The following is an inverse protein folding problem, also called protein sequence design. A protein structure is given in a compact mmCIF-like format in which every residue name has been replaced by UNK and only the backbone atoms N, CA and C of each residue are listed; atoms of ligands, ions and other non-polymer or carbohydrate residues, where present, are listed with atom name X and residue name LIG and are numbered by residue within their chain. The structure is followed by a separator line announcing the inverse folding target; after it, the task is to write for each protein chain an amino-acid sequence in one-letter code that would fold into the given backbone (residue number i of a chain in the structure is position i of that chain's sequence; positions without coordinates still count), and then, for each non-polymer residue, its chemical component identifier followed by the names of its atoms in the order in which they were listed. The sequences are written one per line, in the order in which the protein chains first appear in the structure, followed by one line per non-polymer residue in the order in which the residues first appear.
data_IF_426210475108
#
_entry.id   IF_426210475108
#
_cell.length_a   1.000
_cell.length_b   1.000
_cell.length_c   1.000
_cell.angle_alpha   90.00
_cell.angle_beta   90.00
_cell.angle_gamma   90.00
#
_symmetry.space_group_name_H-M   'P 1'
#
loop_
_entity.id
_entity.type
_entity.pdbx_description
1 polymer ?
#
# COMPACT_ATOMS: atom_id res chain seq x y z
N UNK A 1 12.10 12.33 -3.79
CA UNK A 1 13.23 11.45 -4.25
C UNK A 1 13.90 10.89 -2.94
N UNK A 2 14.27 9.57 -3.75
CA UNK A 2 15.13 8.40 -2.51
C UNK A 2 15.94 9.35 -1.53
N UNK A 3 15.79 9.09 -0.34
CA UNK A 3 16.95 9.32 0.64
C UNK A 3 17.63 8.29 1.27
N UNK A 4 18.99 7.93 0.62
CA UNK A 4 19.98 6.76 0.61
C UNK A 4 21.39 7.40 2.04
N UNK A 5 21.10 6.82 3.18
CA UNK A 5 22.25 6.85 4.05
C UNK A 5 23.63 5.78 3.83
N UNK A 6 24.48 6.13 4.80
CA UNK A 6 25.80 5.35 4.71
C UNK A 6 26.07 5.98 5.79
N UNK A 7 26.23 4.65 7.25
CA UNK A 7 26.36 5.20 8.62
C UNK A 7 27.71 4.29 9.00
N UNK A 8 28.66 4.84 9.25
CA UNK A 8 29.50 4.12 10.36
C UNK A 8 29.05 3.27 11.51
N UNK A 9 28.83 2.58 11.98
CA UNK A 9 28.58 1.78 12.93
C UNK A 9 29.37 0.42 14.21
N UNK A 10 29.33 0.46 15.19
CA UNK A 10 29.64 -0.55 15.90
C UNK A 10 29.23 -1.70 16.20
N UNK A 11 29.63 -2.94 15.80
CA UNK A 11 29.13 -4.50 15.34
C UNK A 11 28.76 -5.03 16.92
N UNK A 12 28.03 -5.60 17.15
CA UNK A 12 27.97 -6.47 18.31
C UNK A 12 29.72 -7.09 19.11
N UNK A 13 30.58 -7.11 17.70
CA UNK A 13 31.98 -7.83 18.35
C UNK A 13 32.42 -6.81 19.03
N UNK A 14 32.03 -5.58 18.69
CA UNK A 14 32.97 -4.41 18.80
C UNK A 14 33.67 -3.85 17.51
N UNK A 15 33.62 -3.95 16.47
CA UNK A 15 34.52 -3.98 15.08
C UNK A 15 33.67 -3.20 14.28
N UNK A 16 34.08 -1.55 13.62
CA UNK A 16 33.88 -1.38 13.22
C UNK A 16 33.17 -1.89 11.73
N UNK A 17 31.82 -1.34 11.37
CA UNK A 17 31.10 -1.87 10.45
C UNK A 17 30.45 -0.49 9.63
N UNK A 18 30.00 -0.29 8.13
CA UNK A 18 29.41 0.42 7.72
C UNK A 18 27.51 -0.45 7.09
N UNK A 19 27.09 0.57 7.60
CA UNK A 19 25.51 0.51 7.15
C UNK A 19 24.99 1.58 6.13
N UNK A 20 24.19 0.57 5.10
CA UNK A 20 23.39 1.70 4.03
C UNK A 20 22.32 1.44 3.80
N UNK A 21 21.22 2.24 3.73
CA UNK A 21 19.81 2.16 4.05
C UNK A 21 19.06 2.93 3.39
N UNK A 22 17.77 3.07 2.78
CA UNK A 22 16.67 3.86 2.55
C UNK A 22 15.95 4.66 4.02
N UNK A 23 16.04 5.96 4.12
CA UNK A 23 15.14 6.75 5.08
C UNK A 23 13.87 6.67 4.10
N UNK A 24 12.79 6.41 4.45
CA UNK A 24 10.98 6.32 4.12
C UNK A 24 9.92 7.24 4.88
N UNK A 25 8.95 8.02 4.27
CA UNK A 25 8.22 8.66 5.50
C UNK A 25 7.65 8.10 6.50
N UNK A 26 6.87 6.93 5.34
CA UNK A 26 6.18 5.83 5.73
C UNK A 26 5.01 6.25 4.12
N UNK A 27 4.02 4.82 4.57
CA UNK A 27 3.09 5.04 3.51
C UNK A 27 1.42 4.26 4.37
N UNK A 28 0.72 4.17 3.26
CA UNK A 28 -0.15 3.73 3.65
C UNK A 28 -0.80 2.75 2.53
N UNK A 29 -1.52 1.68 2.72
CA UNK A 29 -2.06 1.18 1.68
C UNK A 29 -3.71 0.52 2.14
N UNK A 30 -4.58 0.85 1.29
CA UNK A 30 -6.13 0.62 1.48
C UNK A 30 -6.66 -0.24 0.99
N UNK A 31 -7.92 -0.95 1.82
CA UNK A 31 -8.63 -2.08 1.23
C UNK A 31 -9.82 -1.44 0.92
N UNK A 32 -10.34 -1.18 -0.09
CA UNK A 32 -11.47 -0.10 -0.05
C UNK A 32 -12.12 -1.27 -0.48
N UNK A 33 -13.65 -1.85 0.03
CA UNK A 33 -14.50 -2.60 0.02
C UNK A 33 -16.10 -1.83 -0.51
N UNK A 34 -16.52 -2.00 -1.68
CA UNK A 34 -17.90 -1.88 -2.20
C UNK A 34 -19.52 -2.22 -1.59
N UNK A 35 -20.17 -1.89 -1.45
CA UNK A 35 -21.17 -2.57 -1.06
C UNK A 35 -21.73 -3.61 -1.37
N UNK A 36 -21.60 -3.98 -2.98
CA UNK A 36 -21.85 -5.70 -2.80
C UNK A 36 -20.44 -6.22 -2.59
N UNK A 37 -19.17 -5.77 -2.20
CA UNK A 37 -18.18 -6.93 -1.70
C UNK A 37 -17.04 -7.09 -2.58
N UNK A 38 -16.85 -6.62 -3.79
CA UNK A 38 -15.86 -6.45 -4.49
C UNK A 38 -14.96 -5.67 -4.09
N UNK A 39 -13.80 -5.64 -4.02
CA UNK A 39 -12.55 -5.16 -3.54
C UNK A 39 -12.37 -3.98 -4.78
N UNK A 40 -11.93 -2.72 -4.60
CA UNK A 40 -10.80 -1.50 -5.71
C UNK A 40 -9.34 -1.87 -5.37
N UNK A 41 -9.08 -2.25 -7.34
CA UNK A 41 -7.60 -2.40 -6.91
C UNK A 41 -7.27 -1.61 -8.31
N UNK A 42 -5.86 -1.20 -8.40
CA UNK A 42 -5.66 -0.16 -9.75
C UNK A 42 -4.36 -1.07 -10.88
N UNK A 43 -4.27 -0.61 -11.42
CA UNK A 43 -3.31 -1.04 -12.20
C UNK A 43 -2.37 -0.04 -12.91
N UNK A 44 -1.02 -0.04 -12.26
CA UNK A 44 -0.09 1.12 -12.13
C UNK A 44 1.28 0.81 -12.79
N UNK A 45 1.72 1.35 -13.55
CA UNK A 45 3.11 1.07 -13.93
C UNK A 45 4.44 1.28 -13.34
N UNK A 46 5.00 0.57 -12.73
CA UNK A 46 6.16 0.34 -12.05
C UNK A 46 7.28 0.60 -13.22
N UNK A 47 8.50 1.77 -12.90
CA UNK A 47 9.43 2.00 -14.05
C UNK A 47 10.26 0.71 -13.45
N UNK A 48 11.02 0.84 -12.31
CA UNK A 48 11.99 -0.19 -11.62
C UNK A 48 11.88 -1.73 -12.51
N UNK A 49 10.90 -2.18 -12.58
CA UNK A 49 10.61 -3.25 -12.96
C UNK A 49 9.81 -3.60 -14.50
N UNK A 50 10.09 -2.22 -15.15
CA UNK A 50 9.16 -1.93 -16.50
C UNK A 50 8.11 -2.55 -16.95
N UNK A 51 6.88 -2.74 -15.90
CA UNK A 51 5.66 -3.57 -16.58
C UNK A 51 4.90 -3.05 -15.51
N UNK A 52 3.64 -2.82 -15.56
CA UNK A 52 2.39 -2.81 -15.12
C UNK A 52 1.94 -3.66 -14.05
N UNK A 53 1.30 -3.70 -12.46
CA UNK A 53 1.25 -4.38 -11.50
C UNK A 53 -0.64 -3.84 -11.07
N UNK A 54 -0.83 -5.21 -10.81
CA UNK A 54 -2.11 -4.84 -9.88
C UNK A 54 -2.03 -4.69 -8.61
N UNK A 55 -2.72 -3.47 -8.16
CA UNK A 55 -1.87 -3.56 -6.20
C UNK A 55 -3.44 -2.32 -5.54
N UNK A 56 -3.25 -2.65 -4.31
CA UNK A 56 -4.34 -1.36 -3.99
C UNK A 56 -3.71 -0.61 -3.84
N UNK A 57 -4.71 0.93 -3.38
CA UNK A 57 -4.45 1.49 -3.66
C UNK A 57 -3.36 2.12 -2.51
N UNK A 58 -2.34 2.76 -2.52
CA UNK A 58 -1.40 3.04 -1.62
C UNK A 58 -0.38 3.98 -1.68
N UNK A 59 0.15 4.91 -0.89
CA UNK A 59 0.77 6.01 -1.31
C UNK A 59 1.58 6.45 0.06
N UNK A 60 2.48 7.48 0.07
CA UNK A 60 3.06 8.35 0.82
C UNK A 60 2.97 9.03 2.20
N UNK A 61 3.18 8.92 3.19
CA UNK A 61 2.81 9.84 3.97
C UNK A 61 3.55 11.61 3.36
N UNK A 62 3.38 12.22 3.62
CA UNK A 62 3.64 13.49 3.76
C UNK A 62 4.10 13.97 4.62
N UNK A 63 4.76 15.20 5.24
CA UNK A 63 5.34 15.82 6.25
C UNK A 63 4.14 15.77 7.18
N UNK A 64 4.19 15.42 8.66
CA UNK A 64 3.61 15.86 9.39
C UNK A 64 2.02 15.19 9.30
N UNK A 65 2.15 14.15 7.97
CA UNK A 65 0.71 14.32 7.89
C UNK A 65 0.38 12.90 8.55
N UNK A 66 -1.22 12.86 8.95
CA UNK A 66 -1.73 11.99 9.77
C UNK A 66 -1.68 10.66 9.33
N UNK A 67 -1.70 9.11 9.31
CA UNK A 67 -1.89 8.28 8.90
C UNK A 67 -3.08 7.72 7.82
N UNK A 68 -4.44 8.31 8.95
CA UNK A 68 -5.72 7.84 8.32
C UNK A 68 -6.13 9.23 7.50
N UNK A 69 -5.85 10.44 7.36
CA UNK A 69 -5.70 11.85 6.89
C UNK A 69 -4.98 11.23 5.21
N UNK A 70 -3.75 10.65 5.08
CA UNK A 70 -2.97 10.06 4.11
C UNK A 70 -3.90 9.01 3.43
N UNK A 71 -4.63 7.77 4.41
CA UNK A 71 -4.86 6.62 3.97
C UNK A 71 -6.46 7.48 2.83
N UNK A 72 -6.93 8.05 3.59
CA UNK A 72 -8.47 9.33 2.74
C UNK A 72 -7.88 9.52 1.50
N UNK A 73 -6.84 10.42 1.40
CA UNK A 73 -6.56 11.19 0.50
C UNK A 73 -6.28 10.30 -0.72
N UNK A 74 -5.03 9.31 -0.14
CA UNK A 74 -4.68 8.17 -1.24
C UNK A 74 -6.19 7.78 -2.44
N UNK A 75 -6.64 7.06 -1.29
CA UNK A 75 -7.98 6.50 -1.77
C UNK A 75 -8.89 7.23 -2.48
N UNK A 76 -8.89 8.70 -2.35
CA UNK A 76 -9.54 9.84 -3.28
C UNK A 76 -9.06 10.07 -4.68
N UNK A 77 -7.55 10.38 -4.24
CA UNK A 77 -6.86 10.63 -5.42
C UNK A 77 -6.32 9.51 -6.47
N UNK A 78 -6.65 8.16 -6.03
CA UNK A 78 -6.28 7.27 -6.69
C UNK A 78 -7.21 6.58 -7.30
N UNK A 79 -8.72 6.48 -6.74
CA UNK A 79 -9.72 5.95 -7.07
C UNK A 79 -10.71 6.72 -7.22
N UNK A 80 -10.67 7.34 -6.83
CA UNK A 80 -12.16 8.58 -7.31
C UNK A 80 -12.74 7.96 -6.15
N UNK A 81 -12.93 7.40 -4.93
CA UNK A 81 -13.92 7.28 -4.25
C UNK A 81 -13.46 7.90 -2.76
N UNK A 82 -14.61 7.66 -1.89
CA UNK A 82 -14.49 8.47 -0.57
C UNK A 82 -15.08 7.32 0.65
N UNK A 83 -14.24 6.76 1.56
CA UNK A 83 -15.03 5.95 2.81
C UNK A 83 -15.50 6.58 3.75
N UNK A 84 -16.82 5.87 4.29
CA UNK A 84 -17.46 6.23 5.02
C UNK A 84 -16.91 6.14 6.47
N UNK A 85 -16.13 4.44 6.47
CA UNK A 85 -15.89 3.84 7.69
C UNK A 85 -14.28 3.16 7.35
N UNK A 86 -13.85 3.61 8.49
CA UNK A 86 -12.35 3.25 8.73
C UNK A 86 -12.15 2.42 9.56
N UNK A 87 -11.15 1.66 9.53
CA UNK A 87 -10.67 0.86 10.46
C UNK A 87 -8.87 0.85 9.79
N UNK A 88 -7.77 0.89 11.22
CA UNK A 88 -6.38 0.68 10.95
C UNK A 88 -6.65 -0.78 11.67
N UNK A 89 -5.64 -1.84 10.84
CA UNK A 89 -5.72 -3.28 10.75
C UNK A 89 -4.18 -3.53 11.16
N UNK A 90 -3.45 -2.71 10.80
CA UNK A 90 -1.72 -2.57 11.24
C UNK A 90 -1.12 -2.55 10.20
N UNK A 91 0.24 -2.83 11.03
CA UNK A 91 1.77 -2.52 10.01
C UNK A 91 2.25 -3.46 9.28
N UNK A 92 3.17 -3.11 8.34
CA UNK A 92 4.00 -4.11 7.84
C UNK A 92 5.28 -3.55 7.61
N UNK A 93 6.22 -3.96 7.57
CA UNK A 93 7.84 -3.32 6.94
C UNK A 93 8.22 -4.25 5.79
N UNK A 94 8.36 -3.38 4.27
CA UNK A 94 8.21 -4.34 2.84
C UNK A 94 9.55 -4.82 2.90
N UNK A 95 11.06 -3.85 3.63
CA UNK A 95 12.56 -3.78 3.42
C UNK A 95 13.08 -3.84 4.82
N UNK A 96 12.88 -4.65 5.28
CA UNK A 96 13.36 -4.63 7.05
C UNK A 96 14.84 -4.55 7.06
N UNK A 97 15.84 -5.29 5.92
CA UNK A 97 16.92 -4.99 5.76
C UNK A 97 18.02 -3.81 5.07
N UNK A 98 16.95 -3.12 4.62
CA UNK A 98 17.62 -2.03 3.67
C UNK A 98 16.87 -0.72 3.74
N UNK A 99 15.83 -0.63 4.24
CA UNK A 99 14.90 0.63 4.66
C UNK A 99 14.21 0.60 6.18
N UNK A 100 13.77 1.57 6.59
CA UNK A 100 12.47 2.08 7.79
C UNK A 100 11.47 2.02 7.28
N UNK A 101 11.24 1.78 6.06
CA UNK A 101 9.88 1.89 5.56
C UNK A 101 8.94 0.89 6.07
N UNK A 102 7.95 2.21 6.75
CA UNK A 102 6.55 1.05 6.99
C UNK A 102 5.48 1.45 6.78
N UNK A 103 4.40 0.55 5.97
CA UNK A 103 3.25 1.05 5.65
C UNK A 103 2.32 0.76 6.47
N UNK A 104 1.16 1.40 6.71
CA UNK A 104 -0.26 1.39 7.73
C UNK A 104 -0.98 0.47 6.70
N UNK A 105 -1.78 -0.29 7.25
CA UNK A 105 -3.17 -1.06 6.46
C UNK A 105 -4.24 -0.83 6.67
N UNK A 106 -5.05 -0.16 6.19
CA UNK A 106 -6.40 0.21 6.34
C UNK A 106 -7.24 -0.60 5.24
N UNK A 107 -9.09 -0.50 5.99
CA UNK A 107 -10.22 -1.14 5.74
C UNK A 107 -10.59 0.14 5.50
N UNK A 108 -11.66 0.36 4.20
CA UNK A 108 -12.29 1.50 4.12
C UNK A 108 -13.51 0.86 3.27
N UNK A 109 -15.14 1.21 3.79
CA UNK A 109 -15.80 1.03 3.77
C UNK A 109 -17.35 1.80 3.46
N UNK A 110 -18.28 1.57 3.08
CA UNK A 110 -19.40 2.58 2.56
C UNK A 110 -18.88 3.56 1.94
N UNK A 111 -17.90 3.33 0.41
CA UNK A 111 -17.67 4.29 -0.35
C UNK A 111 -18.36 4.80 -1.41
N UNK A 112 -18.25 6.11 -1.89
CA UNK A 112 -18.49 6.95 -2.51
C UNK A 112 -17.88 7.22 -3.68
N UNK A 113 -18.31 7.25 -5.09
CA UNK A 113 -17.38 8.13 -5.81
C UNK A 113 -17.87 9.60 -6.04
N UNK A 114 -16.73 10.07 -5.63
CA UNK A 114 -16.70 11.55 -5.28
C UNK A 114 -15.53 12.30 -6.64
N UNK A 115 -14.95 11.65 -7.40
CA UNK A 115 -14.31 12.15 -8.43
C UNK A 115 -12.79 11.54 -7.76
N UNK A 116 -11.70 10.97 -9.12
CA UNK A 116 -10.47 11.21 -8.74
C UNK A 116 -9.74 12.33 -9.48
N UNK A 117 -8.50 12.64 -8.87
CA UNK A 117 -7.85 13.84 -8.83
C UNK A 117 -6.43 12.97 -8.63
N UNK A 118 -6.29 12.49 -9.91
CA UNK A 118 -4.89 11.54 -10.10
C UNK A 118 -3.42 12.96 -9.95
N UNK A 119 -2.33 12.50 -9.66
CA UNK A 119 -1.22 13.37 -9.28
C UNK A 119 -0.65 13.29 -11.13
N UNK A 120 -0.09 14.75 -11.22
CA UNK A 120 0.26 14.94 -12.56
C UNK A 120 1.00 13.96 -13.18
N UNK A 121 1.17 13.20 -14.05
CA UNK A 121 1.57 11.88 -14.44
C UNK A 121 1.45 10.41 -14.18
N UNK A 122 0.75 10.72 -13.32
CA UNK A 122 -0.03 8.98 -12.85
C UNK A 122 -0.98 8.90 -13.93
N UNK A 123 -0.88 7.76 -14.24
CA UNK A 123 -2.20 6.93 -14.99
C UNK A 123 -2.42 5.23 -14.37
N UNK A 124 -3.79 5.60 -13.61
CA UNK A 124 -3.75 4.49 -13.07
C UNK A 124 -5.76 3.80 -13.71
N UNK A 125 -5.77 2.71 -13.80
CA UNK A 125 -6.30 1.69 -14.41
C UNK A 125 -7.27 1.29 -13.16
N UNK A 126 -8.73 1.49 -12.77
CA UNK A 126 -9.29 1.18 -12.13
C UNK A 126 -9.55 -0.50 -12.12
N UNK A 127 -9.59 -1.52 -11.11
CA UNK A 127 -9.87 -2.50 -11.67
C UNK A 127 -10.85 -3.41 -10.19
N UNK A 128 -11.83 -3.85 -10.63
CA UNK A 128 -12.50 -4.51 -9.26
C UNK A 128 -12.55 -6.04 -9.49
N UNK A 129 -12.39 -6.52 -8.26
CA UNK A 129 -12.25 -8.08 -8.12
C UNK A 129 -12.94 -8.41 -6.93
N UNK A 130 -13.15 -9.21 -7.06
CA UNK A 130 -13.81 -10.52 -5.69
C UNK A 130 -12.42 -10.57 -4.33
N UNK A 131 -12.59 -11.02 -3.13
CA UNK A 131 -11.53 -11.09 -2.63
C UNK A 131 -11.19 -12.42 -2.96
N UNK A 132 -12.07 -13.52 -3.39
CA UNK A 132 -11.39 -14.90 -3.95
C UNK A 132 -11.07 -14.62 -5.13
N UNK A 133 -11.38 -13.88 -6.19
CA UNK A 133 -10.35 -13.93 -7.59
C UNK A 133 -8.84 -13.34 -7.03
N UNK A 134 -8.98 -12.16 -5.98
CA UNK A 134 -7.74 -11.57 -5.62
C UNK A 134 -6.55 -12.59 -5.25
N UNK A 135 -6.98 -13.37 -3.87
CA UNK A 135 -6.83 -13.96 -3.62
C UNK A 135 -5.95 -15.42 -4.90
N UNK A 136 -6.83 -15.96 -5.75
CA UNK A 136 -6.20 -16.69 -6.68
C UNK A 136 -5.35 -15.35 -7.58
N UNK A 137 -5.23 -14.42 -7.90
CA UNK A 137 -4.61 -13.86 -8.83
C UNK A 137 -3.25 -13.46 -7.83
N UNK A 138 -3.06 -13.75 -6.42
CA UNK A 138 -1.97 -14.02 -5.95
C UNK A 138 -1.19 -15.33 -6.38
N UNK A 139 -1.73 -16.71 -6.53
CA UNK A 139 -1.36 -17.53 -6.54
C UNK A 139 -1.22 -18.13 -8.16
N UNK A 140 -1.47 -17.24 -9.14
CA UNK A 140 -1.20 -17.37 -10.55
C UNK A 140 -0.50 -16.26 -10.82
N UNK A 141 0.49 -15.21 -9.91
CA UNK A 141 1.44 -14.58 -10.22
C UNK A 141 0.61 -13.44 -11.13
N UNK A 142 -0.46 -13.19 -11.11
CA UNK A 142 -0.98 -11.68 -11.50
C UNK A 142 -0.69 -10.37 -10.77
N UNK A 143 -0.74 -10.69 -9.14
CA UNK A 143 -0.42 -9.84 -7.92
C UNK A 143 0.94 -10.38 -7.55
N UNK A 144 1.96 -9.67 -7.60
CA UNK A 144 3.09 -10.09 -7.01
C UNK A 144 3.41 -9.03 -6.28
N UNK A 145 2.84 -7.78 -5.94
CA UNK A 145 3.18 -6.66 -4.87
C UNK A 145 3.28 -6.68 -3.54
N UNK A 146 4.20 -7.13 -2.75
CA UNK A 146 4.14 -7.36 -1.30
C UNK A 146 2.86 -6.70 -0.50
N UNK A 147 3.01 -5.52 -0.48
CA UNK A 147 1.78 -4.47 0.39
C UNK A 147 0.27 -5.05 0.16
N UNK A 148 0.53 -5.40 -1.40
CA UNK A 148 -1.12 -5.96 -1.55
C UNK A 148 -1.67 -7.05 -1.04
N UNK A 149 -0.60 -8.33 -1.36
CA UNK A 149 -0.46 -9.79 -1.00
C UNK A 149 -0.61 -9.22 0.84
N UNK A 150 0.34 -9.02 1.49
CA UNK A 150 -0.11 -8.73 2.63
C UNK A 150 -1.26 -7.84 2.83
N UNK A 151 -1.85 -7.17 2.71
CA UNK A 151 -2.94 -6.64 2.95
C UNK A 151 -4.52 -6.98 2.39
N UNK A 152 -4.20 -8.31 1.59
CA UNK A 152 -5.00 -9.53 1.43
C UNK A 152 -5.35 -10.41 2.40
N UNK A 153 -4.40 -10.55 3.26
CA UNK A 153 -3.90 -11.61 4.06
C UNK A 153 -4.87 -10.76 5.53
N UNK A 154 -4.94 -9.59 5.42
CA UNK A 154 -5.82 -9.11 6.73
C UNK A 154 -7.10 -8.75 6.02
N UNK A 155 -7.16 -8.39 4.78
CA UNK A 155 -8.95 -8.95 3.95
C UNK A 155 -9.44 -10.15 4.26
N UNK A 156 -9.00 -11.36 4.37
CA UNK A 156 -9.39 -12.66 4.40
C UNK A 156 -9.70 -12.41 5.73
N UNK A 157 -8.91 -12.26 7.15
CA UNK A 157 -9.89 -12.25 7.90
C UNK A 157 -10.75 -11.44 8.31
N UNK A 158 -10.82 -10.43 7.95
CA UNK A 158 -11.47 -9.03 8.45
C UNK A 158 -12.99 -9.77 7.67
N UNK A 159 -12.71 -9.95 6.65
CA UNK A 159 -14.23 -9.97 5.26
C UNK A 159 -14.23 -11.67 5.50
N UNK A 160 -13.90 -12.55 5.05
CA UNK A 160 -13.82 -14.20 5.27
C UNK A 160 -14.27 -14.63 6.47
N UNK A 161 -14.87 -14.07 7.57
CA UNK A 161 -15.58 -14.33 8.72
C UNK A 161 -16.80 -14.57 8.47
N UNK A 162 -17.35 -14.00 7.61
CA UNK A 162 -18.60 -13.61 7.50
C UNK A 162 -19.34 -14.75 6.64
#
# INVERSE_FOLDING_TARGET
MLQVFRDEVRLPDGKPGVREYIKHPGAVVVIPVCADGMLIFERQFRYPLGRAFLELPAGKLDAGEDIQACARRELQEETGFAGSHWRHLGTMHPCIGYSNERIEIFLATGLTYVGDALDDGEFLEIVRMSLADAREAVFDGRITDAKTITALFWAERELGAA
#
